data_IF_559455195248
#
_entry.id   IF_559455195248
#
_cell.length_a   1.000
_cell.length_b   1.000
_cell.length_c   1.000
_cell.angle_alpha   90.00
_cell.angle_beta   90.00
_cell.angle_gamma   90.00
#
_symmetry.space_group_name_H-M   'P 1'
#
loop_
_entity.id
_entity.type
_entity.pdbx_description
1 polymer ?
#
# COMPACT_ATOMS: atom_id res chain seq x y z
N UNK A 1 -5.52 7.14 20.00
CA UNK A 1 -5.24 8.17 20.30
C UNK A 1 -3.76 9.34 20.48
N UNK A 2 -2.96 8.73 20.87
CA UNK A 2 -1.51 8.86 20.81
C UNK A 2 -0.88 9.35 19.07
N UNK A 3 -1.78 8.16 18.02
CA UNK A 3 -1.37 8.80 16.61
C UNK A 3 -1.45 10.01 16.05
N UNK A 4 -2.81 9.99 16.65
CA UNK A 4 -3.63 11.88 16.41
C UNK A 4 -3.61 12.77 17.24
N UNK A 5 -3.51 13.70 16.87
CA UNK A 5 -3.26 15.35 18.72
C UNK A 5 -4.54 15.04 18.57
N UNK A 6 -4.27 15.26 20.49
CA UNK A 6 -5.42 14.92 21.28
C UNK A 6 -6.41 16.29 21.06
N UNK A 7 -6.08 17.80 20.99
CA UNK A 7 -7.09 18.73 20.93
C UNK A 7 -6.30 19.42 19.05
N UNK A 8 -7.40 19.83 18.36
CA UNK A 8 -7.61 20.51 17.61
C UNK A 8 -8.46 21.75 17.65
N UNK A 9 -7.96 23.11 17.02
CA UNK A 9 -8.69 23.99 17.05
C UNK A 9 -9.96 24.29 16.20
N UNK A 10 -11.07 23.53 16.11
CA UNK A 10 -12.10 23.51 15.02
C UNK A 10 -13.14 23.06 15.57
N UNK A 11 -14.21 23.98 15.07
CA UNK A 11 -15.57 23.78 15.76
C UNK A 11 -16.47 22.69 14.35
N UNK A 12 -16.75 21.73 14.78
CA UNK A 12 -17.63 20.58 13.72
C UNK A 12 -17.25 19.77 13.99
N UNK A 13 -17.87 19.44 13.25
CA UNK A 13 -17.37 17.10 12.87
C UNK A 13 -16.41 17.70 11.76
N UNK A 14 -14.88 16.97 11.93
CA UNK A 14 -14.20 17.16 10.67
C UNK A 14 -13.60 15.70 10.56
N UNK A 15 -13.63 15.19 9.39
CA UNK A 15 -13.24 14.00 8.85
C UNK A 15 -11.77 14.50 8.15
N UNK A 16 -10.44 13.52 8.84
CA UNK A 16 -9.78 13.47 8.14
C UNK A 16 -9.44 11.99 7.50
N UNK A 17 -8.36 12.22 6.27
CA UNK A 17 -8.04 10.81 5.94
C UNK A 17 -6.21 10.16 5.77
N UNK A 18 -6.03 9.71 6.09
CA UNK A 18 -4.91 9.45 6.06
C UNK A 18 -4.45 7.62 6.40
N UNK A 19 -3.21 7.44 6.19
CA UNK A 19 -2.67 6.43 6.31
C UNK A 19 -1.64 6.34 7.61
N UNK A 20 -1.60 5.35 8.65
CA UNK A 20 -0.73 4.43 9.98
C UNK A 20 0.18 3.73 9.23
N UNK A 21 1.35 4.11 9.06
CA UNK A 21 2.88 3.61 8.73
C UNK A 21 3.58 3.55 9.97
N UNK A 22 4.77 2.29 9.65
CA UNK A 22 5.89 2.26 9.83
C UNK A 22 6.99 2.17 9.90
N UNK A 23 8.33 2.62 10.41
CA UNK A 23 9.58 2.54 9.57
C UNK A 23 10.27 1.29 9.02
N UNK A 24 10.51 1.67 7.99
CA UNK A 24 11.00 0.86 6.89
C UNK A 24 12.48 -0.48 7.44
N UNK A 25 12.84 0.24 8.49
CA UNK A 25 13.23 -0.36 9.47
C UNK A 25 13.20 -1.58 10.08
N UNK A 26 11.39 -1.24 10.15
CA UNK A 26 10.71 -2.87 10.78
C UNK A 26 10.82 -3.93 9.89
N UNK A 27 10.97 -5.27 9.60
CA UNK A 27 11.19 -6.36 8.50
C UNK A 27 9.33 -6.38 8.58
N UNK A 28 8.86 -6.15 7.03
CA UNK A 28 7.52 -6.23 6.49
C UNK A 28 6.56 -4.92 7.49
N UNK A 29 7.00 -3.90 7.37
CA UNK A 29 6.26 -2.74 8.12
C UNK A 29 5.12 -2.50 7.94
N UNK A 30 4.36 -2.84 6.74
CA UNK A 30 3.12 -2.23 6.36
C UNK A 30 2.02 -3.89 6.97
N UNK A 31 2.71 -4.81 6.94
CA UNK A 31 2.11 -5.64 7.86
C UNK A 31 1.90 -5.64 9.55
N UNK A 32 3.34 -5.09 10.09
CA UNK A 32 3.16 -4.60 11.20
C UNK A 32 2.65 -3.48 12.06
N UNK A 33 2.03 -2.62 10.45
CA UNK A 33 1.35 -1.53 10.59
C UNK A 33 -0.11 -1.73 10.79
N UNK A 34 -0.34 -2.21 9.93
CA UNK A 34 -1.76 -2.98 9.88
C UNK A 34 -1.99 -4.21 11.31
N UNK A 35 -1.24 -5.20 11.35
CA UNK A 35 -1.28 -5.93 12.75
C UNK A 35 -1.57 -5.50 13.77
N UNK A 36 -0.74 -3.94 13.71
CA UNK A 36 -0.82 -3.39 15.42
C UNK A 36 -2.34 -2.80 15.43
N UNK A 37 -3.21 -1.81 14.44
CA UNK A 37 -4.17 -1.52 14.28
C UNK A 37 -5.02 -2.91 14.91
N UNK A 38 -5.10 -3.73 14.64
CA UNK A 38 -5.85 -5.35 15.02
C UNK A 38 -5.78 -5.59 16.85
N UNK A 39 -4.71 -4.96 17.23
CA UNK A 39 -4.39 -4.96 19.02
C UNK A 39 -5.44 -5.00 19.59
N UNK A 40 -6.05 -5.32 20.21
CA UNK A 40 -7.29 -5.97 21.03
C UNK A 40 -7.01 -6.07 22.74
N UNK A 41 -7.67 -5.40 23.92
CA UNK A 41 -7.73 -5.47 25.10
C UNK A 41 -6.83 -4.66 25.74
N UNK A 42 -6.35 -4.69 27.02
CA UNK A 42 -5.63 -3.58 27.86
C UNK A 42 -4.13 -3.74 27.42
N UNK A 43 -3.76 -5.26 27.58
CA UNK A 43 -2.66 -5.23 27.05
C UNK A 43 -2.28 -5.13 25.40
N UNK A 44 -2.76 -5.29 24.75
CA UNK A 44 -2.78 -5.07 23.17
C UNK A 44 -2.70 -3.38 23.06
N UNK A 45 -3.25 -2.52 24.07
CA UNK A 45 -3.19 -1.46 24.10
C UNK A 45 -1.48 -0.50 24.63
N UNK A 46 -1.27 -1.91 25.72
CA UNK A 46 -0.36 -0.85 26.06
C UNK A 46 1.36 -1.20 24.93
N UNK A 47 1.04 -2.60 24.57
CA UNK A 47 1.99 -2.82 23.00
C UNK A 47 1.81 -1.60 21.90
N UNK A 48 0.98 -1.19 21.89
CA UNK A 48 0.52 -0.55 20.77
C UNK A 48 0.72 0.82 20.83
N UNK A 49 1.15 1.51 22.04
CA UNK A 49 1.30 2.18 22.71
C UNK A 49 2.67 2.36 22.11
N UNK A 50 3.57 1.67 22.20
CA UNK A 50 5.16 1.06 22.48
C UNK A 50 5.60 1.03 21.33
N UNK A 51 4.63 1.17 19.87
CA UNK A 51 5.20 0.49 18.70
C UNK A 51 5.34 2.20 17.63
N UNK A 52 6.44 2.02 16.90
CA UNK A 52 6.89 3.02 15.93
C UNK A 52 5.51 3.06 15.01
N UNK A 53 4.49 3.71 15.73
CA UNK A 53 3.69 4.24 14.08
C UNK A 53 3.18 5.40 13.96
N UNK A 54 3.27 6.20 12.75
CA UNK A 54 2.74 7.36 12.74
C UNK A 54 1.58 7.41 11.33
N UNK A 55 0.94 8.20 12.21
CA UNK A 55 -1.06 8.84 11.37
C UNK A 55 -0.30 9.56 10.18
N UNK A 56 -0.27 9.55 8.91
CA UNK A 56 0.01 10.63 7.50
C UNK A 56 -1.22 10.85 7.63
N UNK A 57 -1.87 12.10 7.56
CA UNK A 57 -3.07 12.60 6.88
C UNK A 57 -2.45 13.58 5.61
N UNK A 58 -3.41 13.14 4.40
CA UNK A 58 -3.69 13.42 3.28
C UNK A 58 -4.67 14.21 2.86
N UNK A 59 -5.69 14.01 2.95
CA UNK A 59 -7.24 14.62 2.99
C UNK A 59 -7.88 14.97 4.16
N UNK A 60 -8.77 16.21 3.79
CA UNK A 60 -10.23 16.26 4.46
C UNK A 60 -11.06 16.76 4.25
N UNK A 61 -12.00 16.45 4.82
CA UNK A 61 -13.79 17.26 5.22
C UNK A 61 -13.74 18.90 4.76
N UNK A 62 -12.56 19.37 5.06
CA UNK A 62 -12.46 20.98 5.20
C UNK A 62 -12.41 21.71 3.87
N UNK A 63 -13.24 22.84 3.53
CA UNK A 63 -13.26 23.62 2.23
C UNK A 63 -12.07 24.24 2.31
N UNK A 64 -11.10 24.15 1.38
CA UNK A 64 -10.49 24.84 1.27
C UNK A 64 -10.26 24.89 -0.21
N UNK A 65 -9.46 25.97 -0.99
CA UNK A 65 -9.40 26.33 -2.19
C UNK A 65 -8.53 25.74 -2.88
N UNK A 66 -7.41 25.54 -2.30
CA UNK A 66 -6.14 24.34 -2.44
C UNK A 66 -5.69 23.58 -1.69
N UNK A 67 -5.39 22.91 -2.50
CA UNK A 67 -4.93 21.49 -1.22
C UNK A 67 -3.46 21.82 -0.80
N UNK A 68 -3.06 22.75 -1.43
CA UNK A 68 -1.54 23.46 -0.34
C UNK A 68 -1.78 23.40 0.75
N UNK A 69 -2.77 24.93 0.53
CA UNK A 69 -3.60 25.40 2.37
C UNK A 69 -4.19 24.45 2.90
N UNK A 70 -4.80 23.38 2.46
CA UNK A 70 -5.28 22.61 3.33
C UNK A 70 -4.41 21.46 4.03
N UNK A 71 -3.29 20.95 3.27
CA UNK A 71 -2.41 19.86 3.65
C UNK A 71 -1.21 21.35 5.14
N UNK A 72 -1.56 22.35 4.69
CA UNK A 72 -0.65 23.42 5.42
C UNK A 72 -1.52 23.50 6.87
N UNK A 73 -2.71 23.93 6.79
CA UNK A 73 -3.57 24.17 7.93
C UNK A 73 -3.67 22.58 8.50
N UNK A 74 -4.01 21.80 8.18
CA UNK A 74 -3.60 20.30 8.50
C UNK A 74 -2.48 19.87 9.60
N UNK A 75 -1.35 20.12 9.05
CA UNK A 75 0.27 20.34 9.53
C UNK A 75 0.45 20.92 10.73
N UNK A 76 -0.07 22.59 10.46
CA UNK A 76 0.44 23.89 11.01
C UNK A 76 -0.47 24.30 12.10
N UNK A 77 -1.72 23.78 11.96
CA UNK A 77 -2.79 24.34 13.10
C UNK A 77 -3.36 23.69 13.93
N UNK A 78 -3.96 22.08 13.02
CA UNK A 78 -3.88 20.65 13.55
C UNK A 78 -2.97 19.93 13.97
N UNK A 79 -1.29 20.27 13.85
CA UNK A 79 -0.38 19.21 13.98
C UNK A 79 -0.70 18.28 13.42
N UNK A 80 -1.40 17.27 12.72
CA UNK A 80 -0.79 16.12 11.91
C UNK A 80 0.59 16.31 11.08
N UNK A 81 1.13 15.49 11.53
CA UNK A 81 1.90 14.84 10.23
C UNK A 81 1.29 14.48 8.87
N UNK A 82 1.94 15.47 7.71
CA UNK A 82 1.20 15.83 6.63
C UNK A 82 1.87 15.04 5.41
N UNK A 83 1.03 14.51 4.76
CA UNK A 83 1.63 14.33 3.40
C UNK A 83 2.54 14.48 2.35
N UNK A 84 2.38 16.03 2.48
CA UNK A 84 3.56 17.34 1.95
C UNK A 84 4.40 17.25 2.15
N UNK A 85 4.84 17.24 3.91
CA UNK A 85 5.69 17.67 4.85
C UNK A 85 6.81 16.33 4.73
N UNK A 86 6.13 14.87 5.06
CA UNK A 86 6.45 14.08 5.60
C UNK A 86 7.53 13.22 4.50
N UNK A 87 8.81 12.84 5.56
CA UNK A 87 9.76 12.59 5.07
C UNK A 87 9.80 10.82 4.90
N UNK A 88 9.31 10.86 3.36
CA UNK A 88 8.81 9.69 2.85
C UNK A 88 10.10 8.55 2.75
N UNK A 89 11.30 9.01 3.22
CA UNK A 89 12.43 7.85 2.90
C UNK A 89 12.56 6.83 3.61
N UNK A 90 12.16 7.27 4.77
CA UNK A 90 12.28 5.73 6.51
C UNK A 90 11.47 5.67 6.13
N UNK A 91 9.87 5.48 5.23
CA UNK A 91 9.12 4.96 5.32
C UNK A 91 8.65 4.20 4.24
N UNK A 92 8.15 2.71 4.35
CA UNK A 92 7.71 2.04 2.83
C UNK A 92 6.68 3.01 1.60
N UNK A 93 7.16 2.95 0.52
CA UNK A 93 6.36 3.81 -0.24
C UNK A 93 6.35 3.25 -1.56
N UNK A 94 5.01 3.29 -2.42
CA UNK A 94 4.48 2.80 -3.45
C UNK A 94 5.38 3.99 -4.85
N UNK A 95 5.56 4.81 -4.82
CA UNK A 95 5.68 5.48 -5.63
C UNK A 95 5.02 7.22 -5.22
N UNK A 96 5.37 8.01 -5.98
CA UNK A 96 4.28 9.37 -5.92
C UNK A 96 3.32 9.78 -6.50
N UNK A 97 1.74 10.23 -5.66
CA UNK A 97 1.03 11.24 -6.29
C UNK A 97 1.23 12.48 -6.52
N UNK A 98 0.81 12.57 -7.83
CA UNK A 98 0.30 13.77 -8.16
C UNK A 98 -0.95 14.42 -8.72
N UNK A 99 -1.34 15.37 -7.67
CA UNK A 99 -2.90 15.57 -8.02
C UNK A 99 -3.05 17.41 -8.00
N UNK A 100 -3.95 17.80 -8.60
CA UNK A 100 -4.27 19.13 -8.76
C UNK A 100 -4.14 19.68 -7.58
N UNK A 101 -3.89 20.65 -7.45
CA UNK A 101 -3.99 22.04 -6.40
C UNK A 101 -5.01 22.31 -5.98
N UNK A 102 -6.09 22.80 -7.33
CA UNK A 102 -7.56 23.46 -6.94
C UNK A 102 -8.13 22.17 -6.76
N UNK A 103 -8.44 22.44 -5.29
CA UNK A 103 -9.39 21.54 -4.85
C UNK A 103 -11.09 21.53 -5.83
N UNK A 104 -11.51 22.57 -6.03
CA UNK A 104 -12.63 22.73 -7.03
C UNK A 104 -12.61 22.35 -8.34
N UNK A 105 -11.64 22.29 -8.63
CA UNK A 105 -11.68 21.43 -10.66
C UNK A 105 -10.96 20.17 -10.13
N UNK A 106 -10.66 19.71 -8.71
CA UNK A 106 -10.25 18.22 -8.08
C UNK A 106 -11.45 17.52 -8.46
N UNK A 107 -12.71 18.21 -7.56
CA UNK A 107 -13.68 17.83 -7.58
C UNK A 107 -14.94 17.85 -8.85
N UNK A 108 -14.46 18.82 -9.59
CA UNK A 108 -15.54 18.94 -10.95
C UNK A 108 -14.94 17.79 -12.08
N UNK A 109 -13.71 17.01 -11.94
CA UNK A 109 -13.41 16.19 -12.81
C UNK A 109 -13.65 14.89 -12.19
N UNK A 110 -14.43 15.05 -11.32
CA UNK A 110 -14.78 13.68 -11.06
C UNK A 110 -14.13 12.37 -10.45
N UNK A 111 -14.80 11.15 -10.26
CA UNK A 111 -13.63 9.93 -10.77
C UNK A 111 -14.45 9.12 -11.31
N UNK A 112 -13.27 8.42 -12.11
CA UNK A 112 -13.15 6.50 -12.30
C UNK A 112 -13.86 6.19 -11.56
N UNK A 113 -14.44 4.51 -11.46
CA UNK A 113 -14.58 3.52 -10.63
C UNK A 113 -14.01 3.54 -9.27
N UNK A 114 -13.05 3.95 -9.54
CA UNK A 114 -11.96 3.25 -8.31
C UNK A 114 -11.23 4.56 -7.74
N UNK A 115 -10.71 5.67 -8.93
CA UNK A 115 -9.72 6.75 -8.65
C UNK A 115 -10.17 7.83 -9.12
N UNK A 116 -9.69 9.07 -8.24
CA UNK A 116 -10.18 10.58 -8.75
C UNK A 116 -9.16 10.83 -10.16
N UNK A 117 -9.96 11.51 -10.96
CA UNK A 117 -9.62 12.05 -12.56
C UNK A 117 -8.70 13.17 -12.12
N UNK A 118 -8.79 13.92 -10.97
CA UNK A 118 -7.63 14.96 -10.97
C UNK A 118 -6.40 14.54 -10.28
N UNK A 119 -6.29 13.02 -9.90
CA UNK A 119 -4.79 12.58 -9.79
C UNK A 119 -4.67 11.60 -10.52
N UNK A 120 -3.01 11.16 -10.01
CA UNK A 120 -2.55 9.94 -10.84
C UNK A 120 -1.31 9.85 -9.92
N UNK A 121 -1.40 8.27 -9.75
CA UNK A 121 0.16 7.78 -9.13
C UNK A 121 1.25 7.35 -10.38
N UNK A 122 2.07 8.23 -10.18
CA UNK A 122 3.50 7.04 -10.58
C UNK A 122 4.28 6.56 -9.83
N UNK A 123 4.54 5.22 -9.96
CA UNK A 123 4.47 4.16 -9.37
C UNK A 123 5.93 3.49 -9.92
N UNK A 124 6.73 3.32 -9.05
CA UNK A 124 8.54 2.88 -9.72
C UNK A 124 8.09 0.93 -9.57
N UNK A 125 8.34 0.94 -10.85
CA UNK A 125 8.03 -0.76 -10.84
C UNK A 125 9.95 -1.65 -10.41
N UNK A 126 9.42 -2.34 -9.62
CA UNK A 126 10.09 -2.88 -8.67
C UNK A 126 11.06 -3.59 -9.82
N UNK A 127 12.56 -3.97 -9.53
CA UNK A 127 13.23 -5.30 -10.21
C UNK A 127 12.60 -6.26 -9.90
N UNK A 128 12.17 -7.17 -11.27
CA UNK A 128 12.08 -8.52 -10.69
C UNK A 128 12.91 -9.83 -10.37
N UNK A 129 12.92 -10.35 -9.91
CA UNK A 129 13.44 -11.24 -9.38
C UNK A 129 13.74 -12.43 -10.30
N UNK A 130 14.49 -13.73 -10.56
CA UNK A 130 14.43 -14.75 -11.34
C UNK A 130 14.38 -15.88 -10.13
N UNK A 131 13.47 -16.64 -10.36
CA UNK A 131 13.68 -18.25 -9.71
C UNK A 131 12.91 -19.57 -10.46
N UNK A 132 13.18 -20.62 -10.02
CA UNK A 132 12.23 -21.71 -10.44
C UNK A 132 10.79 -21.83 -10.32
N UNK A 133 9.92 -22.22 -11.55
CA UNK A 133 8.54 -22.59 -11.02
C UNK A 133 8.91 -24.10 -10.64
N UNK A 134 8.75 -24.61 -9.07
CA UNK A 134 8.83 -26.05 -9.15
C UNK A 134 7.55 -26.96 -9.46
N UNK A 135 6.00 -26.16 -9.20
CA UNK A 135 4.65 -26.50 -9.41
C UNK A 135 3.70 -25.55 -9.31
N UNK A 136 2.34 -26.00 -9.54
CA UNK A 136 1.11 -25.23 -9.72
C UNK A 136 -0.05 -25.89 -8.93
N UNK A 137 -0.01 -25.06 -7.98
CA UNK A 137 -0.86 -25.43 -7.28
C UNK A 137 -2.66 -24.66 -7.57
N UNK A 138 -3.82 -25.65 -7.21
CA UNK A 138 -5.07 -25.46 -7.78
C UNK A 138 -5.62 -24.88 -6.19
N UNK A 139 -6.07 -23.46 -6.00
CA UNK A 139 -6.63 -22.84 -4.68
C UNK A 139 -8.40 -22.58 -5.79
N UNK A 140 -9.58 -23.07 -3.99
CA UNK A 140 -10.27 -22.88 -4.95
C UNK A 140 -11.18 -21.66 -3.60
N UNK A 141 -11.10 -20.10 -4.60
CA UNK A 141 -11.71 -18.89 -3.36
C UNK A 141 -12.98 -19.70 -2.58
N UNK A 142 -13.42 -18.37 -2.32
CA UNK A 142 -14.69 -18.16 -1.44
C UNK A 142 -16.04 -18.13 -2.13
N UNK A 143 -15.56 -17.43 -3.35
CA UNK A 143 -16.51 -17.62 -4.36
C UNK A 143 -16.64 -18.64 -4.86
N UNK A 144 -16.14 -19.72 -5.15
CA UNK A 144 -15.70 -20.89 -5.91
C UNK A 144 -14.37 -21.12 -7.16
N UNK A 145 -14.30 -19.63 -7.35
CA UNK A 145 -13.20 -19.48 -8.70
C UNK A 145 -12.14 -20.28 -8.27
N UNK A 146 -10.93 -21.01 -9.11
CA UNK A 146 -10.68 -22.08 -9.16
C UNK A 146 -9.12 -20.89 -9.36
N UNK A 147 -8.28 -20.91 -8.88
CA UNK A 147 -6.82 -19.92 -9.02
C UNK A 147 -5.99 -20.83 -9.50
N UNK A 148 -4.85 -20.51 -10.03
CA UNK A 148 -3.44 -21.05 -9.91
C UNK A 148 -2.54 -20.67 -9.27
N UNK A 149 -1.75 -20.87 -8.63
CA UNK A 149 -0.91 -20.47 -7.67
C UNK A 149 0.68 -21.38 -8.28
N UNK A 150 1.68 -20.26 -8.30
CA UNK A 150 3.28 -20.51 -8.47
C UNK A 150 3.66 -21.30 -7.08
N UNK A 151 3.82 -22.49 -7.09
CA UNK A 151 5.22 -22.92 -6.13
C UNK A 151 6.51 -22.45 -6.78
N UNK A 152 7.12 -21.62 -5.96
CA UNK A 152 8.61 -20.86 -6.33
C UNK A 152 10.00 -21.82 -6.26
N UNK A 153 11.02 -22.00 -6.40
CA UNK A 153 12.33 -21.92 -5.54
C UNK A 153 12.11 -20.50 -4.34
N UNK A 154 12.55 -20.85 -3.12
CA UNK A 154 12.47 -19.73 -2.44
C UNK A 154 13.39 -18.10 -3.01
N UNK A 155 12.95 -17.32 -2.89
CA UNK A 155 13.47 -16.68 -3.50
C UNK A 155 13.64 -15.22 -2.55
N UNK A 156 14.43 -14.35 -2.19
CA UNK A 156 14.08 -13.24 -1.41
C UNK A 156 13.78 -11.86 -2.67
N UNK A 157 12.42 -10.98 -2.15
CA UNK A 157 12.09 -10.26 -2.83
C UNK A 157 11.89 -8.69 -2.31
N UNK A 158 12.48 -7.64 -2.18
CA UNK A 158 12.67 -6.26 -1.02
C UNK A 158 13.21 -7.31 0.36
N UNK A 159 11.69 -7.51 1.17
CA UNK A 159 12.07 -7.88 2.83
C UNK A 159 11.47 -9.34 3.03
N UNK A 160 11.02 -9.83 1.96
CA UNK A 160 10.54 -10.97 1.98
C UNK A 160 10.75 -12.32 1.29
N UNK A 161 10.73 -13.45 1.94
CA UNK A 161 11.05 -14.50 0.95
C UNK A 161 9.54 -14.95 0.32
N UNK A 162 9.80 -15.57 -0.36
CA UNK A 162 8.79 -15.36 -1.38
C UNK A 162 8.88 -16.88 -2.30
N UNK A 163 7.69 -17.78 -1.77
CA UNK A 163 7.86 -19.26 -2.25
C UNK A 163 6.86 -19.79 -3.12
N UNK A 164 5.89 -18.40 -3.33
CA UNK A 164 4.43 -18.15 -3.90
C UNK A 164 4.30 -17.29 -4.35
N UNK A 165 3.37 -17.11 -5.95
CA UNK A 165 3.36 -15.80 -6.56
C UNK A 165 2.14 -16.06 -6.87
N UNK A 166 1.63 -15.50 -7.40
CA UNK A 166 -0.05 -15.40 -8.26
C UNK A 166 0.32 -15.69 -9.82
N UNK A 167 -0.49 -16.52 -10.50
CA UNK A 167 -1.03 -17.24 -12.14
C UNK A 167 -2.35 -16.29 -12.31
N UNK A 168 -2.92 -15.30 -11.59
CA UNK A 168 -3.85 -14.91 -11.90
C UNK A 168 -5.25 -16.28 -12.33
N UNK A 169 -4.85 -16.70 -13.42
CA UNK A 169 -5.80 -17.93 -14.17
C UNK A 169 -4.80 -19.03 -15.13
N UNK A 170 -6.23 -19.77 -15.73
CA UNK A 170 -4.98 -20.36 -16.60
C UNK A 170 -4.71 -20.06 -17.89
N UNK A 171 -5.40 -18.74 -18.52
CA UNK A 171 -5.43 -18.53 -19.73
C UNK A 171 -3.50 -17.58 -19.71
N UNK A 172 -3.37 -16.87 -18.13
CA UNK A 172 -2.25 -16.20 -18.32
C UNK A 172 -0.96 -17.31 -18.09
N UNK A 173 -1.23 -18.54 -17.87
CA UNK A 173 0.05 -19.86 -17.76
C UNK A 173 0.38 -19.59 -19.23
N UNK A 174 -0.63 -20.09 -20.02
CA UNK A 174 -0.95 -20.01 -21.35
C UNK A 174 0.08 -18.83 -22.39
N UNK A 175 -0.44 -18.28 -22.09
CA UNK A 175 -0.29 -16.59 -22.20
C UNK A 175 1.98 -16.47 -22.11
N UNK A 176 1.95 -17.07 -20.96
CA UNK A 176 3.68 -16.69 -20.36
C UNK A 176 4.39 -18.21 -20.75
N UNK A 177 3.52 -19.46 -21.67
CA UNK A 177 4.15 -20.57 -22.18
C UNK A 177 4.86 -21.12 -20.67
N UNK A 178 4.08 -21.12 -19.66
CA UNK A 178 4.87 -21.70 -18.29
C UNK A 178 4.98 -22.92 -18.49
N UNK A 179 6.18 -23.42 -18.19
CA UNK A 179 6.55 -24.93 -17.71
C UNK A 179 7.14 -25.30 -16.20
N UNK A 180 6.47 -26.46 -16.15
CA UNK A 180 7.48 -26.97 -14.24
C UNK A 180 8.82 -27.00 -14.94
N UNK A 181 9.30 -26.49 -13.99
CA UNK A 181 11.03 -26.34 -14.18
C UNK A 181 11.70 -25.23 -15.03
N UNK A 182 10.97 -24.53 -15.64
CA UNK A 182 10.94 -22.69 -16.23
C UNK A 182 11.62 -22.14 -15.28
N UNK A 183 12.94 -21.22 -15.68
CA UNK A 183 12.82 -19.82 -14.91
C UNK A 183 12.21 -19.20 -15.57
N UNK A 184 11.62 -18.15 -13.80
CA UNK A 184 10.29 -17.14 -14.18
C UNK A 184 11.02 -15.60 -13.35
N UNK A 185 10.54 -14.48 -13.75
CA UNK A 185 10.86 -13.65 -13.51
C UNK A 185 9.46 -13.02 -12.89
N UNK A 186 10.02 -12.90 -11.38
CA UNK A 186 8.49 -12.76 -10.15
C UNK A 186 8.74 -11.09 -9.44
N UNK A 187 7.47 -10.79 -9.15
CA UNK A 187 7.70 -9.30 -8.68
C UNK A 187 6.86 -9.34 -7.39
N UNK A 188 6.62 -8.30 -6.73
CA UNK A 188 5.75 -8.06 -5.53
C UNK A 188 5.19 -6.97 -6.47
N UNK A 189 4.08 -6.93 -6.47
CA UNK A 189 2.47 -5.90 -7.04
C UNK A 189 2.51 -5.00 -5.78
N UNK A 190 2.67 -3.52 -5.59
CA UNK A 190 2.23 -3.35 -4.71
C UNK A 190 3.00 -3.33 -3.54
N UNK A 191 4.58 -4.52 -3.06
CA UNK A 191 4.92 -4.82 -2.25
C UNK A 191 4.05 -5.77 -1.12
N UNK A 192 3.64 -6.25 -1.86
CA UNK A 192 2.48 -7.25 -1.19
C UNK A 192 2.11 -8.69 -2.19
N UNK A 193 1.76 -8.62 -2.94
CA UNK A 193 1.42 -9.73 -3.59
C UNK A 193 2.66 -10.32 -4.49
N UNK A 194 2.83 -11.42 -4.22
CA UNK A 194 4.37 -11.64 -5.41
C UNK A 194 3.38 -12.02 -6.75
N UNK A 195 3.75 -11.88 -8.25
CA UNK A 195 3.06 -12.69 -9.04
C UNK A 195 3.99 -13.13 -10.33
N UNK A 196 4.10 -13.71 -10.86
CA UNK A 196 4.74 -14.11 -12.44
C UNK A 196 4.47 -13.05 -13.01
N UNK A 197 5.84 -12.44 -13.25
CA UNK A 197 5.71 -11.71 -14.96
C UNK A 197 5.78 -12.36 -15.98
N UNK A 198 6.95 -12.89 -16.14
CA UNK A 198 7.38 -13.70 -17.45
C UNK A 198 7.84 -14.69 -17.21
N UNK A 199 8.10 -15.95 -18.27
CA UNK A 199 9.10 -16.96 -18.55
C UNK A 199 10.30 -16.48 -19.17
N UNK A 200 11.88 -16.59 -18.51
CA UNK A 200 12.86 -15.89 -19.33
C UNK A 200 13.92 -17.26 -19.91
N UNK A 201 13.82 -18.77 -20.03
CA UNK A 201 14.25 -19.13 -20.63
C UNK A 201 13.07 -20.21 -21.98
#
# INVERSE_FOLDING_TARGET
KHLVPNFIKYKGVLQITGEVVAPSSIPNSRNFASGSLGLKGLSGLDEFIKRPLVFVAYDSSNSYTNYTEEMNWLGDVCSFNIVTKFISKDFPTDGQVFRLDDNVKFRELGYTAKHPRGAFALKEQQAGVYTTLEAVQWQVGKSGVVSPVAILEPVLIGDANVSRATLHNIQYIRELNLEIGCQVEVIRSGEIIPRVVRRID
#
